data_IF_565514574502
#
_entry.id   IF_565514574502
#
_cell.length_a   1.000
_cell.length_b   1.000
_cell.length_c   1.000
_cell.angle_alpha   90.00
_cell.angle_beta   90.00
_cell.angle_gamma   90.00
#
_symmetry.space_group_name_H-M   'P 1'
#
loop_
_entity.id
_entity.type
_entity.pdbx_description
1 polymer ?
#
# COMPACT_ATOMS: atom_id res chain seq x y z
N UNK A 1 23.37 -19.98 24.62
CA UNK A 1 23.47 -21.23 23.77
C UNK A 1 22.44 -21.39 23.66
N UNK A 2 21.35 -20.73 24.27
CA UNK A 2 19.94 -20.81 24.07
C UNK A 2 19.68 -19.43 22.77
N UNK A 3 19.87 -18.67 22.40
CA UNK A 3 20.11 -17.24 21.64
C UNK A 3 20.82 -18.22 20.59
N UNK A 4 21.52 -18.71 20.47
CA UNK A 4 21.96 -19.21 19.16
C UNK A 4 20.90 -20.17 18.53
N UNK A 5 20.16 -21.45 19.32
CA UNK A 5 19.37 -21.74 18.51
C UNK A 5 18.47 -21.34 18.57
N UNK A 6 17.99 -20.15 18.77
CA UNK A 6 16.66 -19.55 18.11
C UNK A 6 16.67 -18.86 17.15
N UNK A 7 18.33 -17.62 17.12
CA UNK A 7 18.23 -17.37 15.98
C UNK A 7 18.82 -18.18 14.74
N UNK A 8 18.76 -19.32 14.82
CA UNK A 8 19.27 -20.66 14.03
C UNK A 8 18.19 -20.75 13.43
N UNK A 9 16.95 -21.40 14.55
CA UNK A 9 15.62 -21.99 14.17
C UNK A 9 14.96 -20.84 13.11
N UNK A 10 15.00 -19.59 14.22
CA UNK A 10 14.11 -17.93 13.19
C UNK A 10 15.05 -17.88 11.20
N UNK A 11 16.21 -18.04 11.25
CA UNK A 11 16.60 -18.08 9.72
C UNK A 11 16.67 -19.82 9.00
N UNK A 12 16.12 -20.71 9.88
CA UNK A 12 15.59 -21.88 9.17
C UNK A 12 14.10 -21.70 8.87
N UNK A 13 13.03 -21.35 9.71
CA UNK A 13 11.69 -20.57 9.48
C UNK A 13 11.38 -19.59 8.35
N UNK A 14 13.04 -18.87 8.14
CA UNK A 14 12.88 -17.73 6.72
C UNK A 14 13.20 -17.93 6.06
N UNK A 15 14.15 -18.97 5.88
CA UNK A 15 14.10 -19.96 4.75
C UNK A 15 13.40 -21.00 3.64
N UNK A 16 12.76 -21.33 4.94
CA UNK A 16 11.69 -22.43 4.42
C UNK A 16 10.63 -21.40 3.61
N UNK A 17 10.48 -20.16 4.73
CA UNK A 17 9.19 -19.41 4.02
C UNK A 17 10.00 -19.12 2.44
N UNK A 18 10.99 -18.92 2.60
CA UNK A 18 11.52 -18.55 0.72
C UNK A 18 12.24 -19.74 0.00
N UNK A 19 11.87 -20.83 0.60
CA UNK A 19 12.42 -22.09 -0.58
C UNK A 19 11.19 -22.97 -0.77
N UNK A 20 10.02 -22.47 0.08
CA UNK A 20 8.38 -23.09 -0.57
C UNK A 20 8.93 -22.49 -2.24
N UNK A 21 8.39 -23.94 -2.96
CA UNK A 21 8.21 -23.92 -4.38
C UNK A 21 6.66 -22.79 -4.98
N UNK A 22 5.68 -22.03 -4.24
CA UNK A 22 4.83 -20.96 -4.52
C UNK A 22 5.69 -19.74 -3.71
N UNK A 23 6.74 -19.72 -3.22
CA UNK A 23 7.24 -18.51 -2.58
C UNK A 23 8.19 -18.04 -3.90
N UNK A 24 9.18 -19.36 -4.38
CA UNK A 24 9.93 -18.98 -5.72
C UNK A 24 8.91 -18.75 -7.23
N UNK A 25 8.15 -19.75 -6.97
CA UNK A 25 7.24 -19.44 -8.44
C UNK A 25 6.77 -17.51 -8.11
N UNK A 26 6.24 -17.48 -7.21
CA UNK A 26 5.40 -15.92 -7.05
C UNK A 26 6.54 -15.08 -7.01
N UNK A 27 8.13 -14.67 -6.72
CA UNK A 27 9.15 -13.85 -6.76
C UNK A 27 9.19 -14.33 -8.34
N UNK A 28 9.42 -15.18 -9.07
CA UNK A 28 9.74 -14.98 -10.34
C UNK A 28 8.97 -14.89 -11.24
N UNK A 29 7.74 -14.93 -11.11
CA UNK A 29 6.14 -14.35 -11.93
C UNK A 29 6.27 -12.71 -11.55
N UNK A 30 6.38 -12.20 -10.45
CA UNK A 30 6.68 -10.90 -10.33
C UNK A 30 5.27 -10.80 -9.37
N UNK A 31 4.35 -11.76 -8.64
CA UNK A 31 3.54 -11.90 -7.98
C UNK A 31 3.71 -12.07 -6.71
N UNK A 32 4.85 -12.47 -5.99
CA UNK A 32 4.89 -11.96 -4.82
C UNK A 32 4.84 -10.88 -4.12
N UNK A 33 4.12 -10.46 -3.19
CA UNK A 33 3.30 -9.51 -2.55
C UNK A 33 4.36 -8.78 -1.69
N UNK A 34 5.39 -9.82 -1.34
CA UNK A 34 6.33 -8.90 -0.85
C UNK A 34 7.59 -8.14 -1.23
N UNK A 35 7.24 -8.12 -2.87
CA UNK A 35 7.78 -7.29 -3.56
C UNK A 35 6.81 -5.61 -4.17
N UNK A 36 5.34 -5.37 -3.67
CA UNK A 36 4.84 -4.45 -4.45
C UNK A 36 4.99 -3.77 -3.49
N UNK A 37 4.99 -2.33 -3.61
CA UNK A 37 5.25 -1.23 -3.22
C UNK A 37 4.25 -0.36 -3.36
N UNK A 38 3.69 0.55 -2.50
CA UNK A 38 2.51 1.06 -2.40
C UNK A 38 2.41 2.46 -3.53
N UNK A 39 3.44 3.16 -4.07
CA UNK A 39 3.26 4.34 -4.87
C UNK A 39 2.81 3.48 -6.00
N UNK A 40 3.53 2.82 -6.53
CA UNK A 40 3.44 2.31 -8.00
C UNK A 40 1.99 1.40 -8.12
N UNK A 41 1.57 0.45 -7.06
CA UNK A 41 0.20 0.46 -7.05
C UNK A 41 -0.73 1.54 -6.99
N UNK A 42 -0.88 2.29 -6.32
CA UNK A 42 -1.45 4.03 -6.46
C UNK A 42 -1.46 4.17 -7.65
N UNK A 43 -0.23 4.50 -8.29
CA UNK A 43 0.22 5.31 -9.71
C UNK A 43 -0.90 3.99 -10.87
N UNK A 44 -0.51 2.70 -11.00
CA UNK A 44 -1.34 2.09 -11.66
C UNK A 44 -2.77 2.20 -11.48
N UNK A 45 -3.29 2.48 -10.69
CA UNK A 45 -4.81 2.76 -10.60
C UNK A 45 -5.30 4.34 -10.67
N UNK A 46 -4.28 5.10 -10.90
CA UNK A 46 -4.78 6.40 -11.13
C UNK A 46 -4.73 6.28 -12.91
N UNK A 47 -3.65 5.54 -13.43
CA UNK A 47 -3.17 5.05 -14.97
C UNK A 47 -4.94 4.64 -15.34
N UNK A 48 -5.11 4.07 -14.84
CA UNK A 48 -6.47 3.00 -15.15
C UNK A 48 -7.59 3.72 -15.47
N UNK A 49 -7.80 4.89 -14.52
CA UNK A 49 -8.41 5.74 -13.86
C UNK A 49 -8.60 6.81 -15.27
N UNK A 50 -7.56 7.12 -15.66
CA UNK A 50 -7.37 8.00 -16.74
C UNK A 50 -7.44 7.63 -17.87
N UNK A 51 -7.12 6.50 -18.03
CA UNK A 51 -7.44 5.74 -19.64
C UNK A 51 -9.11 5.22 -19.74
N UNK A 52 -10.06 5.66 -18.48
CA UNK A 52 -11.43 5.78 -18.41
C UNK A 52 -12.09 7.01 -18.24
N UNK A 53 -11.25 8.31 -18.28
CA UNK A 53 -12.05 9.42 -18.28
C UNK A 53 -12.70 9.49 -19.81
N UNK A 54 -13.68 10.45 -19.54
CA UNK A 54 -14.66 10.82 -20.35
C UNK A 54 -15.75 9.39 -20.89
N UNK A 55 -15.51 8.08 -20.22
CA UNK A 55 -16.32 7.09 -19.93
C UNK A 55 -16.59 6.68 -19.05
N UNK A 56 -16.00 6.00 -17.87
CA UNK A 56 -16.66 5.69 -17.11
C UNK A 56 -16.12 6.69 -15.45
N UNK A 57 -14.98 7.70 -15.54
CA UNK A 57 -15.12 8.78 -15.46
C UNK A 57 -14.21 9.90 -15.44
N UNK A 58 -15.39 10.66 -14.85
CA UNK A 58 -15.24 12.59 -14.76
C UNK A 58 -13.78 12.69 -14.67
N UNK A 59 -13.73 13.95 -15.66
CA UNK A 59 -11.86 14.34 -15.04
C UNK A 59 -11.79 14.89 -13.47
N UNK A 60 -13.05 15.18 -12.73
CA UNK A 60 -12.89 15.50 -11.56
C UNK A 60 -12.61 14.58 -10.08
N UNK A 61 -12.88 13.29 -10.82
CA UNK A 61 -12.57 11.78 -10.06
C UNK A 61 -10.98 11.52 -10.02
N UNK A 62 -10.36 11.70 -11.36
CA UNK A 62 -9.18 11.54 -11.97
C UNK A 62 -8.31 12.64 -10.48
N UNK A 63 -8.84 13.91 -10.77
CA UNK A 63 -7.86 14.52 -9.68
C UNK A 63 -7.85 14.72 -8.26
N UNK A 64 -8.84 13.90 -8.02
CA UNK A 64 -8.86 13.58 -6.50
C UNK A 64 -8.27 12.49 -6.22
N UNK A 65 -8.17 11.40 -6.87
CA UNK A 65 -7.41 10.69 -7.64
C UNK A 65 -5.29 10.19 -7.06
N UNK A 66 -5.55 11.43 -8.07
CA UNK A 66 -3.80 12.02 -8.43
C UNK A 66 -3.17 12.82 -7.10
N UNK A 67 -4.04 14.07 -6.52
CA UNK A 67 -4.46 14.67 -5.10
C UNK A 67 -3.98 13.36 -4.26
N UNK A 68 -4.61 12.22 -4.48
CA UNK A 68 -4.59 11.36 -3.14
C UNK A 68 -3.30 10.71 -2.99
N UNK A 69 -2.96 10.10 -4.21
CA UNK A 69 -1.43 10.23 -4.33
C UNK A 69 -0.11 11.03 -3.66
N UNK A 70 -0.29 11.99 -4.33
CA UNK A 70 0.60 12.70 -3.85
C UNK A 70 0.29 13.04 -2.09
N UNK A 71 -0.96 13.33 -1.73
CA UNK A 71 -0.65 13.03 -0.07
C UNK A 71 -0.20 11.56 0.37
N UNK A 72 -0.20 10.60 -0.13
CA UNK A 72 0.09 9.46 0.30
C UNK A 72 1.78 9.64 0.62
N UNK A 73 2.10 10.26 -0.63
CA UNK A 73 3.70 10.72 -1.12
C UNK A 73 4.09 11.43 0.56
N UNK A 74 3.66 12.51 0.46
CA UNK A 74 4.14 13.55 1.60
C UNK A 74 4.34 13.22 2.77
N UNK A 75 2.98 11.71 3.33
CA UNK A 75 2.90 11.21 4.44
C UNK A 75 3.98 10.89 4.62
N UNK A 76 4.37 9.37 3.45
CA UNK A 76 5.27 9.09 3.60
C UNK A 76 6.59 9.36 3.87
N UNK A 77 7.54 10.56 3.30
CA UNK A 77 8.45 11.17 3.16
C UNK A 77 8.40 11.66 5.01
N UNK A 78 7.14 12.64 5.31
CA UNK A 78 6.61 12.96 6.75
C UNK A 78 7.08 11.64 7.71
N UNK A 79 6.57 10.79 7.67
CA UNK A 79 6.33 10.17 8.86
C UNK A 79 7.34 8.92 8.84
N UNK A 80 7.85 8.11 7.70
CA UNK A 80 8.67 6.71 7.40
C UNK A 80 9.92 7.62 6.72
N UNK A 81 10.60 8.63 6.83
CA UNK A 81 11.54 9.69 5.67
C UNK A 81 11.68 8.39 4.13
N UNK A 82 11.05 7.98 3.76
CA UNK A 82 10.97 7.28 2.56
C UNK A 82 9.92 7.73 1.36
N UNK A 83 10.22 7.33 0.48
CA UNK A 83 9.60 7.70 -0.86
C UNK A 83 8.49 7.02 -1.37
N UNK A 84 8.70 5.69 -0.66
CA UNK A 84 7.72 4.31 -0.67
C UNK A 84 7.84 3.30 0.23
N UNK A 85 6.63 2.50 0.38
CA UNK A 85 6.62 1.26 1.61
C UNK A 85 6.15 0.31 1.02
N UNK A 86 6.39 -0.67 1.57
CA UNK A 86 5.61 -2.35 0.66
C UNK A 86 4.26 -1.86 1.32
N UNK A 87 3.87 -2.82 0.58
CA UNK A 87 2.13 -2.91 1.10
C UNK A 87 2.06 -3.82 2.03
N UNK A 88 2.66 -4.96 2.27
CA UNK A 88 2.49 -5.56 3.32
C UNK A 88 2.62 -4.61 4.85
N UNK A 89 3.30 -3.25 4.93
CA UNK A 89 3.61 -2.57 5.85
C UNK A 89 2.00 -1.26 5.94
N UNK A 90 1.36 -1.77 5.10
CA UNK A 90 -0.38 -0.79 5.12
C UNK A 90 -1.20 -1.33 6.06
N UNK A 91 -0.57 -1.14 7.46
CA UNK A 91 -1.46 -2.20 8.64
C UNK A 91 -3.09 -0.97 9.36
N UNK A 92 -3.39 -0.78 10.32
CA UNK A 92 -4.69 -0.15 10.82
C UNK A 92 -3.35 0.75 11.39
N UNK A 93 -2.35 0.59 12.09
CA UNK A 93 -1.74 1.65 12.39
C UNK A 93 -1.56 2.99 11.20
N UNK A 94 -1.00 2.59 10.50
CA UNK A 94 -0.45 3.04 9.16
C UNK A 94 -1.80 3.95 8.68
N UNK A 95 -2.82 3.27 8.83
CA UNK A 95 -4.04 4.45 8.40
C UNK A 95 -4.36 5.71 9.55
N UNK A 96 -4.28 5.01 11.01
CA UNK A 96 -4.48 5.68 11.50
C UNK A 96 -3.51 6.91 11.59
N UNK A 97 -2.38 6.60 11.58
CA UNK A 97 -1.30 7.67 11.40
C UNK A 97 -1.59 8.63 10.50
N UNK A 98 -1.78 7.76 9.07
CA UNK A 98 -2.15 9.02 7.77
C UNK A 98 -3.74 9.68 8.03
N UNK A 99 -4.45 9.55 8.73
CA UNK A 99 -5.40 10.44 9.09
C UNK A 99 -4.99 11.30 10.39
N UNK A 100 -4.26 10.97 11.19
CA UNK A 100 -3.64 11.77 11.65
C UNK A 100 -2.83 13.39 11.12
N UNK A 101 -2.06 12.60 10.31
CA UNK A 101 -1.40 13.31 9.54
C UNK A 101 -2.24 14.35 8.56
N UNK A 102 -3.02 13.58 8.08
CA UNK A 102 -4.34 14.69 7.25
C UNK A 102 -4.43 15.84 8.22
N UNK A 103 -5.19 15.57 9.26
CA UNK A 103 -5.60 16.58 10.27
C UNK A 103 -4.76 17.23 10.66
N UNK A 104 -3.55 17.29 11.08
CA UNK A 104 -2.42 17.56 12.13
C UNK A 104 -1.95 18.31 11.21
N UNK A 105 -0.99 17.95 10.40
CA UNK A 105 0.09 18.65 9.30
C UNK A 105 -0.41 19.21 8.42
N UNK A 106 -1.62 18.70 8.11
CA UNK A 106 -2.00 19.17 6.24
C UNK A 106 -3.33 19.82 6.58
N UNK A 107 -3.65 20.40 7.86
CA UNK A 107 -4.77 20.90 8.45
C UNK A 107 -5.87 20.93 7.37
N UNK A 108 -6.27 19.49 6.83
CA UNK A 108 -7.64 19.14 6.46
C UNK A 108 -8.88 19.19 7.24
N UNK A 109 -9.51 19.68 7.06
CA UNK A 109 -11.29 19.74 7.68
C UNK A 109 -11.79 18.06 7.71
N UNK A 110 -12.64 17.79 9.17
CA UNK A 110 -12.68 16.73 9.35
C UNK A 110 -13.59 15.96 7.95
N UNK A 111 -14.15 16.20 7.13
CA UNK A 111 -14.54 15.87 6.44
C UNK A 111 -13.80 15.55 5.21
N UNK A 112 -12.91 16.24 4.65
CA UNK A 112 -11.68 16.02 3.92
C UNK A 112 -11.20 14.64 4.20
N UNK A 113 -10.61 15.34 5.46
CA UNK A 113 -9.53 13.78 5.90
C UNK A 113 -10.57 12.47 5.72
N UNK A 114 -11.55 12.51 6.14
CA UNK A 114 -12.60 11.21 5.98
C UNK A 114 -12.58 10.79 4.63
N UNK A 115 -12.81 11.71 3.39
CA UNK A 115 -12.90 11.63 2.00
C UNK A 115 -11.25 10.71 1.46
N UNK A 116 -10.09 11.44 1.76
CA UNK A 116 -9.14 10.73 1.28
C UNK A 116 -8.37 9.34 1.86
N UNK A 117 -9.23 9.33 3.31
CA UNK A 117 -8.92 7.87 3.94
C UNK A 117 -9.66 7.18 2.92
N UNK A 118 -11.15 6.99 2.81
CA UNK A 118 -11.34 6.29 1.94
C UNK A 118 -11.00 6.29 0.69
N UNK A 119 -10.82 7.32 0.21
CA UNK A 119 -10.25 7.09 -1.46
C UNK A 119 -8.93 5.80 -1.31
N UNK A 120 -7.76 6.05 -0.61
CA UNK A 120 -6.80 5.35 -0.05
C UNK A 120 -7.35 4.38 0.23
N UNK A 121 -8.37 3.99 1.00
CA UNK A 121 -8.74 2.52 1.22
C UNK A 121 -9.63 1.67 0.25
N UNK A 122 -10.48 2.35 -0.82
CA UNK A 122 -10.55 2.06 -2.16
C UNK A 122 -9.77 1.18 -3.03
N UNK A 123 -8.51 2.36 -3.36
CA UNK A 123 -7.75 1.83 -3.99
C UNK A 123 -6.84 0.61 -3.57
N UNK A 124 -6.73 0.47 -2.25
CA UNK A 124 -5.88 -1.07 -1.55
C UNK A 124 -7.18 -2.37 -1.81
N UNK A 125 -8.01 -1.40 -1.14
CA UNK A 125 -9.06 -3.25 -1.41
C UNK A 125 -9.42 -3.20 -3.43
N UNK A 126 -9.26 -2.79 -4.39
CA UNK A 126 -9.26 -2.52 -5.92
C UNK A 126 -8.12 -3.40 -6.12
N UNK A 127 -6.67 -3.21 -5.25
CA UNK A 127 -5.68 -3.92 -5.96
C UNK A 127 -5.77 -5.23 -5.13
N UNK A 128 -6.26 -5.35 -4.07
CA UNK A 128 -6.33 -6.99 -3.22
C UNK A 128 -7.21 -7.95 -3.88
N UNK A 129 -8.60 -7.22 -4.82
CA UNK A 129 -9.34 -7.98 -5.34
C UNK A 129 -8.74 -8.29 -6.85
N UNK A 130 -8.12 -7.78 -7.74
CA UNK A 130 -7.36 -7.91 -9.09
C UNK A 130 -6.73 -9.52 -8.93
N UNK A 131 -7.04 -10.00 -8.13
CA UNK A 131 -5.89 -11.12 -7.78
C UNK A 131 -4.76 -10.96 -7.09
N UNK A 132 -4.32 -9.87 -6.41
CA UNK A 132 -3.39 -9.73 -5.60
C UNK A 132 -3.55 -9.94 -4.20
N UNK A 133 -3.81 -11.36 -4.38
CA UNK A 133 -3.83 -11.88 -2.23
C UNK A 133 -5.30 -10.98 -1.64
N UNK A 134 -5.70 -12.03 -0.61
CA UNK A 134 -6.20 -11.33 0.36
C UNK A 134 -5.16 -10.97 1.70
N UNK A 135 -5.53 -9.63 2.02
CA UNK A 135 -4.94 -9.48 3.49
C UNK A 135 -6.51 -8.89 4.10
N UNK A 136 -6.46 -9.60 5.03
CA UNK A 136 -7.71 -9.26 5.67
C UNK A 136 -7.75 -8.18 6.86
N UNK A 137 -8.92 -6.71 6.84
CA UNK A 137 -8.77 -6.01 7.83
C UNK A 137 -10.51 -6.11 8.36
#
# INVERSE_FOLDING_TARGET
MEQQVYDSHYQMLKEEEFVTSEGLKSKLLGTDISTRMLIPIFQDHNDKVEALVGQDFAVGTLERYKTSLKHTQKFLIWKYKTSDINITKIDHAFIMDYDFWLRSVRKCANNTAVKYIKNFKKIIRLWQMDGSQKILF
#
